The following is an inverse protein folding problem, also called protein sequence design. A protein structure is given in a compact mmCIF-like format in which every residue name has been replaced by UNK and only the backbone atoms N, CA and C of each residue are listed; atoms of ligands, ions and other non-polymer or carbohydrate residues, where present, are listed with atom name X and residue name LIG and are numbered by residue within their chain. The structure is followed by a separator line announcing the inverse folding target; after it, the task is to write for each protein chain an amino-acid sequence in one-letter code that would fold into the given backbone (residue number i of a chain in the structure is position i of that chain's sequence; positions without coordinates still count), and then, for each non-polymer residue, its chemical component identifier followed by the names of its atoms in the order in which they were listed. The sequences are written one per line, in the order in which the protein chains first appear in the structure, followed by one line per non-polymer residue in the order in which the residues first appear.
data_IF_227444495709
#
_entry.id   IF_227444495709
#
_cell.length_a   1.000
_cell.length_b   1.000
_cell.length_c   1.000
_cell.angle_alpha   90.00
_cell.angle_beta   90.00
_cell.angle_gamma   90.00
#
_symmetry.space_group_name_H-M   'P 1'
#
loop_
_entity.id
_entity.type
_entity.pdbx_description
1 polymer ?
#
# COMPACT_ATOMS: atom_id res chain seq x y z
N UNK A 1 -6.89 -8.94 6.36
CA UNK A 1 -5.59 -7.77 6.41
C UNK A 1 -4.49 -7.86 7.73
N UNK A 2 -4.46 -8.85 8.26
CA UNK A 2 -3.13 -9.03 9.26
C UNK A 2 -1.62 -8.82 8.53
N UNK A 3 -1.83 -10.30 7.59
CA UNK A 3 -0.58 -10.16 6.90
C UNK A 3 0.07 -9.10 6.10
N UNK A 4 -1.20 -8.32 5.57
CA UNK A 4 -0.92 -6.79 4.64
C UNK A 4 -0.15 -5.60 5.31
N UNK A 5 -0.90 -5.94 6.66
CA UNK A 5 -0.42 -4.53 7.57
C UNK A 5 1.05 -4.86 8.87
N UNK A 6 1.26 -6.28 8.45
CA UNK A 6 2.23 -6.86 9.64
C UNK A 6 3.56 -7.53 8.96
N UNK A 7 3.46 -8.13 7.93
CA UNK A 7 4.67 -8.86 7.13
C UNK A 7 4.90 -8.65 5.93
N UNK A 8 4.08 -8.48 5.32
CA UNK A 8 3.72 -8.54 3.80
C UNK A 8 3.11 -6.79 3.14
N UNK A 9 4.15 -6.35 2.92
CA UNK A 9 3.74 -4.69 2.55
C UNK A 9 3.01 -5.28 1.09
N UNK A 10 4.13 -5.70 -0.16
CA UNK A 10 2.98 -6.02 -1.17
C UNK A 10 1.92 -6.62 -1.35
N UNK A 11 1.40 -6.54 -0.43
CA UNK A 11 0.09 -7.22 -0.25
C UNK A 11 -1.30 -6.03 -0.01
N UNK A 12 -0.55 -4.59 0.18
CA UNK A 12 -1.57 -3.51 0.42
C UNK A 12 -2.09 -2.90 -0.69
N UNK A 13 -1.35 -2.81 -2.19
CA UNK A 13 -2.54 -2.47 -3.48
C UNK A 13 -3.19 -3.87 -3.46
N UNK A 14 -2.94 -4.93 -3.90
CA UNK A 14 -4.17 -5.78 -4.52
C UNK A 14 -5.73 -6.07 -3.52
N UNK A 15 -5.20 -5.77 -2.01
CA UNK A 15 -6.12 -6.08 -0.70
C UNK A 15 -7.22 -4.59 -1.05
N UNK A 16 -6.28 -3.59 -1.50
CA UNK A 16 -7.13 -1.91 -0.94
C UNK A 16 -7.77 -2.13 -2.18
N UNK A 17 -7.53 -2.73 -3.56
CA UNK A 17 -8.50 -3.13 -4.99
C UNK A 17 -9.63 -3.81 -4.53
N UNK A 18 -8.86 -5.37 -3.98
CA UNK A 18 -10.40 -6.54 -3.92
C UNK A 18 -11.02 -6.15 -2.33
N UNK A 19 -10.89 -4.95 -1.87
CA UNK A 19 -12.12 -4.49 -0.59
C UNK A 19 -12.88 -3.43 -1.09
N UNK A 20 -12.63 -2.91 -1.86
CA UNK A 20 -13.44 -1.95 -2.77
C UNK A 20 -14.80 -2.96 -3.47
N UNK A 21 -14.76 -4.14 -3.55
CA UNK A 21 -15.96 -5.28 -4.37
C UNK A 21 -16.34 -6.16 -2.75
N UNK A 22 -16.17 -6.03 -1.96
CA UNK A 22 -16.58 -6.60 -0.94
C UNK A 22 -17.61 -6.55 -0.36
N UNK A 23 -18.53 -5.28 -0.38
CA UNK A 23 -19.76 -5.05 -0.37
C UNK A 23 -20.72 -6.23 -1.15
N UNK A 24 -22.35 -6.14 -0.42
CA UNK A 24 -22.97 -7.23 -0.84
C UNK A 24 -23.16 -6.59 -2.43
N UNK A 25 -23.41 -7.29 -3.70
CA UNK A 25 -23.91 -6.90 -4.88
C UNK A 25 -22.73 -6.37 -5.48
N UNK A 26 -21.49 -6.06 -5.03
CA UNK A 26 -20.35 -5.41 -5.86
C UNK A 26 -19.28 -6.54 -6.47
N UNK A 27 -19.43 -7.82 -5.89
CA UNK A 27 -18.68 -8.57 -6.23
C UNK A 27 -18.91 -9.35 -7.64
N UNK A 28 -17.74 -9.56 -8.34
CA UNK A 28 -18.38 -10.58 -9.26
C UNK A 28 -17.15 -11.81 -9.44
N UNK A 29 -17.38 -12.64 -10.64
CA UNK A 29 -16.58 -13.74 -10.64
C UNK A 29 -14.82 -13.29 -10.64
N UNK A 30 -14.68 -12.26 -11.37
CA UNK A 30 -13.55 -11.71 -11.75
C UNK A 30 -12.45 -11.54 -10.12
N UNK A 31 -13.73 -10.75 -9.71
CA UNK A 31 -13.13 -10.26 -8.08
C UNK A 31 -12.35 -11.81 -7.17
N UNK A 32 -13.71 -12.60 -7.13
CA UNK A 32 -13.35 -14.21 -6.47
C UNK A 32 -11.52 -14.72 -7.31
N UNK A 33 -11.61 -14.76 -8.31
CA UNK A 33 -10.95 -15.04 -9.22
C UNK A 33 -9.44 -14.75 -8.84
N UNK A 34 -9.59 -12.93 -8.45
CA UNK A 34 -8.52 -12.50 -8.10
C UNK A 34 -7.63 -12.46 -6.77
N UNK A 35 -8.72 -12.78 -5.79
CA UNK A 35 -8.99 -13.37 -4.24
C UNK A 35 -7.62 -14.45 -3.98
N UNK A 36 -8.77 -15.28 -4.95
CA UNK A 36 -8.06 -16.75 -4.97
C UNK A 36 -6.75 -16.67 -5.38
N UNK A 37 -6.18 -15.75 -6.55
CA UNK A 37 -5.13 -15.53 -7.07
C UNK A 37 -3.54 -15.26 -5.82
N UNK A 38 -4.35 -13.91 -5.09
CA UNK A 38 -3.45 -13.52 -3.67
C UNK A 38 -3.56 -14.91 -3.04
N UNK A 39 -4.43 -16.05 -2.45
CA UNK A 39 -4.58 -16.71 -2.00
C UNK A 39 -3.54 -17.80 -2.20
N UNK A 40 -3.49 -18.27 -3.58
CA UNK A 40 -2.44 -19.06 -3.96
C UNK A 40 -1.06 -18.50 -4.08
N UNK A 41 -0.65 -17.48 -4.62
CA UNK A 41 0.69 -16.48 -4.33
C UNK A 41 1.01 -16.63 -2.84
N UNK A 42 0.60 -16.62 -1.47
CA UNK A 42 0.52 -16.74 0.05
C UNK A 42 1.08 -17.91 0.06
N UNK A 43 -0.02 -19.16 -0.55
CA UNK A 43 0.38 -20.46 -0.63
C UNK A 43 2.15 -20.52 -1.30
N UNK A 44 2.52 -20.46 -2.23
CA UNK A 44 3.18 -20.60 -2.82
C UNK A 44 5.04 -19.63 -2.12
N UNK A 45 4.54 -18.59 -1.30
CA UNK A 45 5.46 -17.90 -1.04
C UNK A 45 5.50 -17.95 0.83
N UNK A 46 4.78 -18.70 1.34
CA UNK A 46 4.71 -18.99 3.00
C UNK A 46 6.00 -18.72 3.53
N UNK A 47 7.53 -19.02 3.20
CA UNK A 47 8.43 -18.86 3.89
C UNK A 47 9.10 -17.49 3.52
N UNK A 48 8.37 -16.38 2.77
CA UNK A 48 8.89 -14.82 2.74
C UNK A 48 8.66 -13.90 3.78
N UNK A 49 9.36 -13.54 4.34
CA UNK A 49 8.67 -12.51 5.32
C UNK A 49 9.40 -11.04 5.20
N UNK A 50 9.74 -10.27 6.13
CA UNK A 50 10.14 -8.62 6.32
C UNK A 50 11.84 -8.81 6.71
N UNK A 51 12.61 -8.86 6.43
CA UNK A 51 13.85 -9.01 6.76
C UNK A 51 14.51 -7.98 7.56
N UNK A 52 14.35 -7.50 9.00
CA UNK A 52 14.50 -6.36 9.78
C UNK A 52 16.35 -6.35 10.23
N UNK A 53 16.83 -5.30 9.86
CA UNK A 53 18.63 -5.45 10.32
C UNK A 53 19.29 -5.72 8.95
N UNK A 54 20.70 -5.98 9.46
CA UNK A 54 21.42 -6.26 8.59
C UNK A 54 23.06 -5.57 8.40
N UNK A 55 23.31 -5.70 7.77
CA UNK A 55 24.83 -4.60 7.23
C UNK A 55 24.39 -3.50 6.41
N UNK A 56 23.49 -3.30 6.09
CA UNK A 56 22.99 -1.59 5.82
C UNK A 56 23.10 -0.59 6.73
N UNK A 57 23.64 0.38 6.81
CA UNK A 57 23.21 2.06 7.69
C UNK A 57 21.54 1.74 7.96
N UNK A 58 21.81 2.45 9.34
CA UNK A 58 20.03 2.66 9.88
C UNK A 58 19.83 3.77 8.84
N UNK A 59 19.47 3.92 8.12
CA UNK A 59 18.88 4.95 7.41
C UNK A 59 17.46 4.78 6.78
N UNK A 60 16.35 5.78 7.30
CA UNK A 60 15.18 5.84 7.10
C UNK A 60 14.60 6.61 5.88
N UNK A 61 14.59 5.78 4.69
CA UNK A 61 14.23 6.12 3.61
C UNK A 61 12.76 5.61 3.24
N UNK A 62 12.22 7.02 2.41
CA UNK A 62 11.08 6.47 2.36
C UNK A 62 10.45 7.01 0.82
N UNK A 63 9.38 6.48 0.27
CA UNK A 63 9.01 6.48 -1.61
C UNK A 63 7.53 6.52 -0.92
N UNK A 64 6.94 7.80 -2.33
CA UNK A 64 5.17 8.07 -1.67
C UNK A 64 5.28 8.12 -3.74
N UNK A 65 4.19 7.45 -3.99
CA UNK A 65 3.54 7.24 -5.38
C UNK A 65 2.10 7.94 -5.65
N UNK A 66 1.44 7.77 -6.57
CA UNK A 66 0.09 7.66 -6.84
C UNK A 66 -0.24 7.49 -8.45
N UNK A 67 -1.26 6.75 -8.58
CA UNK A 67 -1.82 6.63 -9.67
C UNK A 67 -3.03 7.31 -9.72
N UNK A 68 -3.21 8.35 -10.68
CA UNK A 68 -3.83 8.89 -10.99
C UNK A 68 -5.37 8.06 -11.86
N UNK A 69 -6.46 8.61 -11.27
CA UNK A 69 -7.88 7.94 -11.62
C UNK A 69 -7.73 6.80 -12.23
N UNK A 70 -6.83 6.21 -11.05
CA UNK A 70 -7.06 4.46 -11.94
C UNK A 70 -7.61 3.01 -11.18
N UNK A 71 -9.09 4.19 -10.76
CA UNK A 71 -10.35 3.28 -10.18
C UNK A 71 -11.44 3.86 -11.40
N UNK A 72 -11.88 3.79 -12.63
CA UNK A 72 -12.11 3.23 -13.34
C UNK A 72 -13.74 3.91 -12.96
N UNK A 73 -14.36 3.14 -12.41
CA UNK A 73 -16.18 3.89 -11.93
C UNK A 73 -16.10 4.65 -10.86
N UNK A 74 -15.05 5.27 -10.18
CA UNK A 74 -15.58 6.40 -9.81
C UNK A 74 -14.01 7.43 -9.64
N UNK A 75 -13.00 7.39 -11.18
CA UNK A 75 -12.11 8.31 -11.26
C UNK A 75 -11.00 8.80 -10.18
N UNK A 76 -11.34 8.01 -9.06
CA UNK A 76 -10.56 8.37 -8.05
C UNK A 76 -9.12 8.07 -7.89
N UNK A 77 -8.06 8.61 -7.34
CA UNK A 77 -6.72 7.79 -7.32
C UNK A 77 -6.22 7.11 -6.33
N UNK A 78 -5.22 6.57 -7.05
CA UNK A 78 -5.20 5.08 -5.66
C UNK A 78 -3.48 5.62 -5.39
N UNK A 79 -3.29 5.67 -4.11
CA UNK A 79 -2.05 6.89 -3.29
C UNK A 79 -0.93 5.63 -2.51
N UNK A 80 -0.09 5.89 -2.50
CA UNK A 80 0.66 4.64 -1.64
C UNK A 80 1.93 5.75 -1.40
N UNK A 81 2.75 5.01 0.22
CA UNK A 81 3.67 4.86 0.51
C UNK A 81 4.63 3.99 1.19
N UNK A 82 5.86 4.16 0.91
CA UNK A 82 6.73 3.20 2.24
C UNK A 82 7.67 3.55 2.56
N UNK A 83 7.96 3.32 3.95
CA UNK A 83 9.13 3.70 4.30
C UNK A 83 10.49 2.04 4.37
N UNK A 84 11.40 2.68 4.54
CA UNK A 84 12.06 1.51 5.16
C UNK A 84 13.49 1.77 6.05
N UNK A 85 13.67 1.04 6.93
CA UNK A 85 14.62 1.07 8.00
C UNK A 85 16.04 0.52 7.43
N UNK A 86 16.97 0.63 7.28
CA UNK A 86 18.10 -0.47 6.52
C UNK A 86 17.65 -0.78 5.92
N UNK A 87 17.74 -2.31 5.81
CA UNK A 87 17.06 -3.55 4.45
C UNK A 87 15.36 -3.62 4.52
N UNK A 88 14.78 -3.31 5.68
CA UNK A 88 13.59 -3.51 5.58
C UNK A 88 12.33 -2.60 5.85
N UNK A 89 10.93 -2.61 5.14
CA UNK A 89 10.27 -1.98 5.25
C UNK A 89 9.71 -2.10 6.92
N UNK A 90 9.37 -1.00 7.43
CA UNK A 90 8.91 -0.84 8.68
C UNK A 90 7.36 -0.03 8.33
N UNK A 91 7.18 0.89 7.51
CA UNK A 91 5.62 1.51 7.57
C UNK A 91 5.35 1.65 5.97
N UNK A 92 4.11 1.28 5.53
CA UNK A 92 3.59 1.43 4.32
C UNK A 92 2.18 1.29 4.31
N UNK A 93 1.82 2.05 3.31
CA UNK A 93 0.05 2.24 3.17
C UNK A 93 -0.62 2.38 1.58
N UNK A 94 -1.59 1.79 1.13
CA UNK A 94 -1.87 2.01 -0.27
C UNK A 94 -3.49 1.58 0.29
N UNK A 95 -4.14 3.15 -0.44
CA UNK A 95 -4.93 3.52 -0.41
C UNK A 95 -5.73 4.24 -1.66
N UNK A 96 -6.99 4.43 -1.43
CA UNK A 96 -8.10 5.17 -2.46
C UNK A 96 -8.10 6.62 -1.94
N UNK A 97 -7.83 7.54 -2.55
CA UNK A 97 -8.23 9.33 -2.70
C UNK A 97 -9.65 9.69 -2.08
N UNK A 98 -9.80 10.36 -1.40
CA UNK A 98 -11.39 10.83 -0.88
C UNK A 98 -12.04 10.92 -1.97
N UNK A 99 -11.25 12.37 -2.93
CA UNK A 99 -12.21 12.70 -3.92
C UNK A 99 -11.40 12.28 -5.16
N UNK A 100 -12.25 12.91 -6.07
CA UNK A 100 -11.20 12.81 -7.30
C UNK A 100 -10.64 13.73 -7.18
N UNK A 101 -9.09 13.65 -7.89
CA UNK A 101 -8.18 14.85 -8.21
C UNK A 101 -7.88 15.20 -9.76
N UNK A 102 -8.15 16.15 -9.95
CA UNK A 102 -8.25 16.84 -11.20
C UNK A 102 -6.87 16.62 -11.90
N UNK A 103 -5.94 16.37 -11.27
CA UNK A 103 -4.42 15.94 -12.28
C UNK A 103 -3.80 14.93 -11.41
N UNK A 104 -2.62 14.29 -12.27
CA UNK A 104 -1.38 13.80 -11.92
C UNK A 104 -0.50 14.13 -10.77
N UNK A 105 -0.29 15.75 -11.13
CA UNK A 105 0.41 16.23 -9.98
C UNK A 105 -0.31 16.16 -8.71
N UNK A 106 -1.71 16.50 -8.97
CA UNK A 106 -2.53 17.03 -7.66
C UNK A 106 -2.01 15.60 -6.91
N UNK A 107 -2.42 14.18 -7.81
CA UNK A 107 -2.67 13.27 -6.96
C UNK A 107 -1.08 12.43 -6.00
N UNK A 108 0.00 13.26 -7.25
CA UNK A 108 1.60 13.22 -6.10
C UNK A 108 1.31 14.04 -5.21
N UNK A 109 0.77 14.98 -4.85
CA UNK A 109 1.04 15.67 -4.09
C UNK A 109 0.53 15.33 -2.72
N UNK A 110 -1.00 14.78 -3.14
CA UNK A 110 -1.39 14.07 -2.07
C UNK A 110 -1.04 13.12 -1.15
N UNK A 111 -0.20 11.56 -1.86
CA UNK A 111 0.70 10.74 -1.95
C UNK A 111 1.73 11.50 -1.01
N UNK A 112 2.36 12.45 -1.53
CA UNK A 112 3.72 12.94 -0.89
C UNK A 112 2.89 13.24 0.38
N UNK A 113 1.92 14.42 0.49
CA UNK A 113 1.29 15.05 2.33
C UNK A 113 1.27 13.92 2.94
N UNK A 114 0.70 12.60 2.93
CA UNK A 114 0.01 11.62 3.01
C UNK A 114 1.24 10.86 3.90
N UNK A 115 2.38 10.92 2.89
CA UNK A 115 3.66 10.04 3.48
C UNK A 115 4.58 11.21 4.31
N UNK A 116 4.28 12.54 4.25
CA UNK A 116 4.76 13.01 5.33
C UNK A 116 4.37 13.33 6.72
N UNK A 117 3.17 13.32 6.62
CA UNK A 117 2.72 12.70 8.07
C UNK A 117 3.15 11.55 8.52
N UNK A 118 3.51 10.18 7.75
CA UNK A 118 3.84 9.25 8.36
C UNK A 118 5.43 9.17 8.84
N UNK A 119 6.25 10.11 7.85
CA UNK A 119 7.30 10.22 8.50
C UNK A 119 7.78 11.42 9.77
N UNK A 120 7.01 12.30 9.67
CA UNK A 120 6.83 12.83 11.03
C UNK A 120 6.47 12.04 12.22
N UNK A 121 5.33 10.99 12.07
CA UNK A 121 5.23 10.15 13.47
C UNK A 121 6.30 9.42 13.65
N UNK A 122 6.83 8.52 12.32
CA UNK A 122 8.16 7.52 12.68
C UNK A 122 9.14 8.35 13.05
N UNK A 123 9.25 9.84 12.88
CA UNK A 123 10.84 10.78 13.33
C UNK A 123 10.83 10.81 15.03
N UNK A 124 9.25 10.94 15.29
CA UNK A 124 8.95 11.04 16.80
C UNK A 124 8.86 10.28 17.43
N UNK A 125 8.72 8.67 17.02
CA UNK A 125 8.79 7.74 17.20
C UNK A 125 9.88 7.00 18.00
N UNK A 126 11.27 7.55 16.81
CA UNK A 126 12.54 6.78 17.05
C UNK A 126 13.46 8.09 17.92
N UNK A 127 12.67 9.21 18.76
CA UNK A 127 13.98 9.95 19.70
C UNK A 127 13.08 9.40 21.18
#
# INVERSE_FOLDING_TARGET
MYLMTCTRPHLAYPLSILARYVAPGRHRPEHMAAAKRVLRYLCSTSGMGLVLGGRRPVVLTGHADASWADDQATQRSSQGYTFSLGSGSVSWRSTRSSSVLGSSCEAEIYAGAMAAQELRWLTYSTC
#
